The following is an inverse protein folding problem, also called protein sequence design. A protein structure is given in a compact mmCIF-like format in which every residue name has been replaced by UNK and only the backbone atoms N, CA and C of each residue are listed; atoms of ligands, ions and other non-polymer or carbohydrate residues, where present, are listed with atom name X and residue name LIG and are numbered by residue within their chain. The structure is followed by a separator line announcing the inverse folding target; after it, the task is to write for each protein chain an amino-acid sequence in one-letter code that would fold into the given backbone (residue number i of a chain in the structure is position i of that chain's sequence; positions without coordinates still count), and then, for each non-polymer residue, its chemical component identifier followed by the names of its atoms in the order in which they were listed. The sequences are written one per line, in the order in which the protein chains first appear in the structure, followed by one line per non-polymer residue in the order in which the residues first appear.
data_IF_906955915042
#
_entry.id   IF_906955915042
#
_cell.length_a   1.000
_cell.length_b   1.000
_cell.length_c   1.000
_cell.angle_alpha   90.00
_cell.angle_beta   90.00
_cell.angle_gamma   90.00
#
_symmetry.space_group_name_H-M   'P 1'
#
loop_
_entity.id
_entity.type
_entity.pdbx_description
1 polymer ?
#
# COMPACT_ATOMS: atom_id res chain seq x y z
N UNK A 1 26.22 7.87 10.77
CA UNK A 1 25.73 9.19 10.14
C UNK A 1 23.97 9.52 10.04
N UNK A 2 23.15 9.62 10.73
CA UNK A 2 21.97 10.52 10.43
C UNK A 2 21.83 11.37 9.52
N UNK A 3 21.46 10.82 8.25
CA UNK A 3 21.06 12.32 7.32
C UNK A 3 20.07 12.87 8.00
N UNK A 4 20.54 14.49 7.51
CA UNK A 4 19.55 14.76 7.95
C UNK A 4 18.18 15.20 7.16
N UNK A 5 17.25 15.11 7.98
CA UNK A 5 15.34 14.83 7.66
C UNK A 5 15.62 15.75 6.05
N UNK A 6 15.27 15.34 5.17
CA UNK A 6 14.30 15.81 3.95
C UNK A 6 13.70 17.37 4.15
N UNK A 7 14.16 18.63 3.78
CA UNK A 7 13.52 19.47 4.34
C UNK A 7 12.06 19.44 3.17
N UNK A 8 10.74 19.36 3.80
CA UNK A 8 9.37 19.22 3.23
C UNK A 8 9.15 20.57 2.51
N UNK A 9 9.27 20.00 1.03
CA UNK A 9 9.20 20.33 0.07
C UNK A 9 7.32 21.19 -0.24
N UNK A 10 6.85 20.08 0.49
CA UNK A 10 5.04 20.22 0.23
C UNK A 10 4.52 21.62 0.58
N UNK A 11 2.87 21.62 0.92
CA UNK A 11 2.25 22.22 1.06
C UNK A 11 1.86 22.25 2.79
N UNK A 12 3.18 22.83 3.55
CA UNK A 12 2.94 22.84 5.18
C UNK A 12 1.36 23.12 5.57
N UNK A 13 0.39 23.70 4.99
CA UNK A 13 -0.79 24.10 5.66
C UNK A 13 -1.85 23.30 5.42
N UNK A 14 -1.67 22.08 4.27
CA UNK A 14 -2.50 21.20 4.02
C UNK A 14 -2.17 20.17 4.81
N UNK A 15 -0.93 19.91 5.03
CA UNK A 15 -0.48 19.15 5.83
C UNK A 15 -0.88 18.98 7.72
N UNK A 16 -0.79 20.06 8.17
CA UNK A 16 -1.29 20.81 9.08
C UNK A 16 -2.33 21.24 9.80
N UNK A 17 -3.28 20.68 8.52
CA UNK A 17 -5.07 21.19 8.43
C UNK A 17 -5.47 20.21 9.45
N UNK A 18 -6.70 20.67 10.21
CA UNK A 18 -6.94 20.06 11.25
C UNK A 18 -6.59 19.29 12.76
N UNK A 19 -5.14 19.89 12.42
CA UNK A 19 -4.99 19.39 14.10
C UNK A 19 -5.17 20.05 14.91
N UNK A 20 -5.50 21.28 15.02
CA UNK A 20 -5.48 22.47 16.28
C UNK A 20 -7.32 21.52 16.22
N UNK A 21 -7.58 20.74 16.21
CA UNK A 21 -9.03 20.01 16.20
C UNK A 21 -8.91 18.75 17.26
N UNK A 22 -7.69 18.28 17.51
CA UNK A 22 -7.53 16.74 18.19
C UNK A 22 -6.68 17.29 19.16
N UNK A 23 -6.66 16.87 20.36
CA UNK A 23 -5.91 16.22 21.23
C UNK A 23 -4.37 15.02 21.05
N UNK A 24 -3.36 16.19 20.52
CA UNK A 24 -2.41 15.20 20.33
C UNK A 24 -1.50 14.61 21.40
N UNK A 25 -2.14 14.71 22.65
CA UNK A 25 -0.79 14.65 24.08
C UNK A 25 -0.96 12.97 24.08
N UNK A 26 0.09 12.24 24.46
CA UNK A 26 -0.09 11.12 25.03
C UNK A 26 -0.05 10.14 23.41
N UNK A 27 -0.43 10.31 22.27
CA UNK A 27 -0.87 9.47 21.32
C UNK A 27 0.73 9.20 20.51
N UNK A 28 0.56 8.09 19.92
CA UNK A 28 2.10 7.43 19.28
C UNK A 28 1.72 8.03 17.80
N UNK A 29 2.99 8.16 17.28
CA UNK A 29 2.97 8.65 15.69
C UNK A 29 3.63 7.56 15.01
N UNK A 30 2.96 7.24 14.20
CA UNK A 30 3.65 5.96 13.36
C UNK A 30 3.63 6.37 11.97
N UNK A 31 4.56 5.73 11.22
CA UNK A 31 5.24 6.19 9.78
C UNK A 31 4.95 4.68 8.98
N UNK A 32 3.83 4.64 7.98
CA UNK A 32 3.62 3.86 6.94
C UNK A 32 4.57 3.87 5.29
N UNK A 33 5.39 3.45 5.29
CA UNK A 33 5.56 3.37 3.65
C UNK A 33 4.78 2.55 2.50
N UNK A 34 4.26 3.38 1.43
CA UNK A 34 3.22 3.25 0.41
C UNK A 34 4.08 2.12 -0.27
N UNK A 35 4.97 2.28 -0.37
CA UNK A 35 6.07 2.22 -1.99
C UNK A 35 5.65 0.78 -1.92
N UNK A 36 5.30 0.24 -3.04
CA UNK A 36 5.01 -1.66 -3.57
C UNK A 36 4.22 -1.98 -2.88
N UNK A 37 3.30 -1.26 -1.74
CA UNK A 37 2.59 -2.11 -1.30
C UNK A 37 1.11 -2.01 -1.85
N UNK A 38 0.37 -3.41 -1.07
CA UNK A 38 -0.76 -2.84 -1.74
C UNK A 38 -1.96 -2.42 -1.06
N UNK A 39 -3.05 -1.35 -1.55
CA UNK A 39 -3.89 -0.28 -1.29
C UNK A 39 -4.62 -0.93 -0.28
N UNK A 40 -5.14 -2.03 -0.82
CA UNK A 40 -6.63 -2.53 0.42
C UNK A 40 -6.21 -2.99 1.77
N UNK A 41 -4.75 -3.50 1.41
CA UNK A 41 -4.16 -4.04 2.55
C UNK A 41 -3.18 -3.12 3.27
N UNK A 42 -3.06 -2.01 3.31
CA UNK A 42 -2.15 -1.08 3.85
C UNK A 42 -2.97 -0.01 4.54
N UNK A 43 -4.33 -0.16 3.64
CA UNK A 43 -5.76 0.72 4.15
C UNK A 43 -6.40 -0.15 5.24
N UNK A 44 -6.40 -1.36 5.07
CA UNK A 44 -6.84 -2.02 6.45
C UNK A 44 -6.04 -1.96 7.66
N UNK A 45 -4.72 -1.98 7.51
CA UNK A 45 -4.20 -1.83 8.75
C UNK A 45 -4.03 -0.39 8.99
N UNK A 46 -3.90 0.37 8.24
CA UNK A 46 -3.83 1.79 8.97
C UNK A 46 -5.36 2.30 9.80
N UNK A 47 -6.47 1.57 9.27
CA UNK A 47 -7.74 1.55 9.78
C UNK A 47 -7.89 0.78 11.09
N UNK A 48 -7.01 -0.10 11.16
CA UNK A 48 -6.97 -0.57 12.32
C UNK A 48 -6.52 0.21 13.93
N UNK A 49 -5.34 0.39 13.14
CA UNK A 49 -4.21 1.78 13.88
C UNK A 49 -4.44 3.03 14.31
N UNK A 50 -5.97 3.79 13.47
CA UNK A 50 -6.71 4.87 13.44
C UNK A 50 -7.25 4.33 14.79
N UNK A 51 -8.12 3.12 14.82
CA UNK A 51 -9.04 2.44 15.33
C UNK A 51 -8.45 2.63 17.08
N UNK A 52 -7.15 2.73 17.09
CA UNK A 52 -6.69 2.31 18.19
C UNK A 52 -7.05 0.48 18.65
N UNK A 53 -7.34 0.17 17.71
CA UNK A 53 -7.34 -1.54 18.09
C UNK A 53 -6.20 -2.35 18.65
N UNK A 54 -5.23 -2.10 17.83
CA UNK A 54 -3.98 -2.81 17.94
C UNK A 54 -3.51 -2.72 19.34
N UNK A 55 -4.02 -1.52 20.07
CA UNK A 55 -3.98 -1.34 21.85
C UNK A 55 -4.41 -2.13 22.36
N UNK A 56 -4.32 -3.13 24.01
CA UNK A 56 -5.11 -3.77 24.98
C UNK A 56 -6.26 -2.62 25.70
N UNK A 57 -5.64 -1.28 25.81
CA UNK A 57 -6.53 -0.40 26.06
C UNK A 57 -7.87 0.39 25.11
N UNK A 58 -7.98 -0.62 24.15
CA UNK A 58 -9.10 0.07 23.27
C UNK A 58 -10.72 -0.32 23.62
N UNK A 59 -11.24 0.93 23.92
CA UNK A 59 -12.54 0.97 24.19
C UNK A 59 -13.58 1.89 22.82
N UNK A 60 -13.79 1.12 22.20
CA UNK A 60 -15.08 1.15 21.15
C UNK A 60 -15.47 2.90 21.33
N UNK A 61 -16.14 3.43 22.34
CA UNK A 61 -17.08 4.31 22.71
C UNK A 61 -15.60 5.91 22.66
N UNK A 62 -14.27 5.33 23.16
CA UNK A 62 -13.40 6.34 23.06
C UNK A 62 -12.50 6.79 22.16
N UNK A 63 -11.90 7.79 21.73
CA UNK A 63 -10.99 7.62 20.52
C UNK A 63 -9.80 7.80 20.65
N UNK A 64 -9.25 6.37 21.22
CA UNK A 64 -7.89 6.40 21.44
C UNK A 64 -6.74 5.99 20.61
N UNK A 65 -7.03 6.39 19.24
CA UNK A 65 -6.51 5.74 17.83
C UNK A 65 -4.99 6.51 17.78
N UNK A 66 -4.16 6.15 17.42
CA UNK A 66 -2.67 6.71 17.20
C UNK A 66 -2.68 7.62 15.61
N UNK A 67 -1.83 8.36 15.64
CA UNK A 67 -1.33 9.37 14.41
C UNK A 67 -0.86 7.95 13.11
N UNK A 68 -1.69 8.34 12.14
CA UNK A 68 -0.83 7.52 10.84
C UNK A 68 -0.49 8.29 9.94
N UNK A 69 0.47 8.71 9.59
CA UNK A 69 2.06 9.02 8.48
C UNK A 69 1.93 8.31 7.27
N UNK A 70 1.42 8.67 6.20
CA UNK A 70 1.78 7.63 5.11
C UNK A 70 2.39 8.87 3.98
N UNK A 71 3.80 7.94 3.98
CA UNK A 71 4.44 8.09 3.06
C UNK A 71 4.59 7.39 1.45
N UNK A 72 5.13 8.05 0.68
CA UNK A 72 5.07 7.21 -1.01
C UNK A 72 3.52 7.04 -1.46
N UNK A 73 2.75 7.84 -0.94
CA UNK A 73 1.67 7.57 -1.80
C UNK A 73 1.60 7.45 -3.40
N UNK A 74 2.47 8.09 -4.13
CA UNK A 74 2.67 7.83 -5.45
C UNK A 74 3.09 6.40 -6.19
N UNK A 75 3.39 5.86 -5.15
CA UNK A 75 4.36 4.24 -5.59
C UNK A 75 3.47 3.34 -5.00
N UNK A 76 2.29 3.25 -4.84
CA UNK A 76 1.08 2.59 -4.32
C UNK A 76 0.89 1.52 -5.36
N UNK A 77 0.68 0.03 -4.91
CA UNK A 77 0.52 -1.02 -6.15
C UNK A 77 -0.88 -1.25 -5.97
N UNK A 78 -1.66 -1.68 -7.13
CA UNK A 78 -2.93 -2.20 -7.33
C UNK A 78 -2.68 -3.35 -8.34
N UNK A 79 -3.42 -4.92 -7.55
CA UNK A 79 -3.47 -5.84 -8.61
C UNK A 79 -3.75 -5.75 -9.60
N UNK A 80 -3.81 -6.39 -10.74
CA UNK A 80 -4.31 -6.68 -11.77
C UNK A 80 -5.05 -5.64 -12.89
N UNK A 81 -6.10 -5.79 -13.44
CA UNK A 81 -6.41 -4.22 -14.47
C UNK A 81 -7.06 -3.35 -13.63
N UNK A 82 -6.94 -3.49 -12.35
CA UNK A 82 -7.75 -2.05 -11.61
C UNK A 82 -7.59 -0.73 -11.87
N UNK A 83 -6.26 -0.26 -12.25
CA UNK A 83 -5.75 0.68 -12.75
C UNK A 83 -7.28 1.12 -13.73
N UNK A 84 -7.10 0.95 -14.57
CA UNK A 84 -8.00 1.18 -15.81
C UNK A 84 -9.45 0.81 -15.33
N UNK A 85 -10.19 -0.17 -14.51
CA UNK A 85 -11.06 -0.51 -14.17
C UNK A 85 -11.99 0.10 -13.62
N UNK A 86 -11.21 0.33 -12.39
CA UNK A 86 -11.63 0.75 -11.34
C UNK A 86 -12.11 2.25 -11.34
N UNK A 87 -13.06 2.55 -11.30
CA UNK A 87 -13.82 4.16 -11.25
C UNK A 87 -14.64 4.17 -9.87
N UNK A 88 -14.41 5.65 -9.78
CA UNK A 88 -14.40 6.56 -8.67
C UNK A 88 -15.77 7.01 -9.17
N UNK A 89 -17.10 7.13 -8.35
CA UNK A 89 -18.62 7.76 -8.51
C UNK A 89 -18.42 8.82 -7.61
N UNK A 90 -19.19 9.91 -8.00
CA UNK A 90 -19.79 10.92 -7.28
C UNK A 90 -20.80 11.57 -7.83
N UNK A 91 -21.99 12.11 -6.96
CA UNK A 91 -22.98 12.57 -7.47
C UNK A 91 -22.80 14.17 -7.25
N UNK A 92 -23.57 15.43 -8.17
CA UNK A 92 -23.32 16.87 -7.25
C UNK A 92 -24.51 17.02 -6.22
N UNK A 93 -25.61 16.42 -6.54
CA UNK A 93 -27.13 16.39 -6.60
C UNK A 93 -27.91 16.87 -7.53
N UNK A 94 -27.65 17.70 -8.50
CA UNK A 94 -28.56 17.48 -9.52
C UNK A 94 -28.88 16.48 -10.57
N UNK A 95 -30.15 16.25 -11.03
CA UNK A 95 -30.30 15.45 -11.79
C UNK A 95 -29.73 14.95 -12.92
N UNK A 96 -29.15 14.20 -13.36
CA UNK A 96 -28.30 13.85 -14.67
C UNK A 96 -26.79 13.84 -14.76
N UNK A 97 -26.08 14.45 -13.24
CA UNK A 97 -24.97 14.72 -12.87
C UNK A 97 -23.93 13.62 -12.26
N UNK A 98 -23.82 12.22 -12.68
CA UNK A 98 -23.07 11.28 -12.52
C UNK A 98 -21.54 11.73 -12.82
N UNK A 99 -21.02 12.04 -12.09
CA UNK A 99 -19.62 11.85 -12.46
C UNK A 99 -18.35 11.23 -12.12
N UNK A 100 -18.22 10.73 -12.71
CA UNK A 100 -16.66 9.55 -12.84
C UNK A 100 -15.30 9.60 -13.14
N UNK A 101 -14.34 9.08 -12.16
CA UNK A 101 -13.20 9.28 -12.78
C UNK A 101 -12.35 8.01 -12.40
N UNK A 102 -11.68 7.22 -12.96
CA UNK A 102 -10.71 6.12 -13.26
C UNK A 102 -9.75 6.31 -12.24
N UNK A 103 -9.23 5.29 -12.20
CA UNK A 103 -8.23 5.27 -10.97
C UNK A 103 -7.04 5.95 -11.45
N UNK A 104 -6.75 4.83 -12.68
CA UNK A 104 -4.93 5.85 -13.23
C UNK A 104 -5.40 7.82 -13.21
N UNK A 105 -6.45 8.35 -13.84
CA UNK A 105 -6.66 9.79 -13.90
C UNK A 105 -6.73 10.43 -11.76
N UNK A 106 -7.36 9.75 -11.38
CA UNK A 106 -6.97 9.83 -9.84
C UNK A 106 -5.61 10.03 -9.28
N UNK A 107 -4.74 8.55 -9.52
CA UNK A 107 -3.42 9.24 -9.11
C UNK A 107 -2.91 9.60 -9.31
N UNK A 108 -2.91 9.97 -10.94
CA UNK A 108 -1.71 11.44 -11.79
C UNK A 108 -2.80 12.44 -10.90
N UNK A 109 -3.76 12.63 -10.89
CA UNK A 109 -4.43 14.07 -10.00
C UNK A 109 -3.88 14.50 -8.80
N UNK A 110 -4.49 13.65 -7.98
CA UNK A 110 -4.55 13.27 -6.55
C UNK A 110 -4.08 12.11 -5.83
N UNK A 111 -2.98 11.43 -5.53
CA UNK A 111 -2.77 10.13 -5.66
C UNK A 111 -2.90 9.75 -4.13
N UNK A 112 -2.84 10.70 -2.94
CA UNK A 112 -3.30 10.80 -1.71
C UNK A 112 -4.52 10.86 -1.13
N UNK A 113 -5.31 11.06 -2.38
CA UNK A 113 -6.86 10.86 -2.43
C UNK A 113 -7.57 9.35 -2.22
N UNK A 114 -6.63 8.32 -2.82
CA UNK A 114 -6.82 7.38 -3.35
C UNK A 114 -6.95 6.02 -1.85
N UNK A 115 -5.67 6.57 -1.10
CA UNK A 115 -5.48 6.10 0.15
C UNK A 115 -6.63 6.89 0.86
N UNK A 116 -7.23 8.16 1.29
CA UNK A 116 -7.83 8.88 2.29
C UNK A 116 -9.22 7.84 2.00
N UNK A 117 -9.44 7.53 0.58
CA UNK A 117 -11.13 7.36 -0.05
C UNK A 117 -10.97 5.72 0.80
N UNK A 118 -9.62 5.23 0.94
CA UNK A 118 -9.75 3.68 0.78
C UNK A 118 -10.09 3.67 2.53
N UNK A 119 -9.33 4.12 3.32
CA UNK A 119 -9.04 4.48 4.77
C UNK A 119 -10.25 4.62 5.48
N UNK A 120 -11.30 5.60 4.79
CA UNK A 120 -12.36 6.65 5.27
C UNK A 120 -13.36 5.57 4.98
N UNK A 121 -13.68 4.51 4.27
CA UNK A 121 -14.42 3.72 3.94
C UNK A 121 -14.15 2.63 4.85
N UNK A 122 -13.43 2.05 5.21
CA UNK A 122 -12.75 0.97 6.20
C UNK A 122 -13.07 1.72 7.43
N UNK A 123 -12.77 2.57 7.95
CA UNK A 123 -13.58 3.88 9.18
C UNK A 123 -14.86 3.07 9.24
N UNK A 124 -15.53 2.69 10.82
CA UNK A 124 -16.66 2.45 10.79
C UNK A 124 -17.60 3.80 10.52
N UNK A 125 -18.65 4.05 10.42
CA UNK A 125 -19.96 5.00 9.91
C UNK A 125 -20.32 5.71 11.60
N UNK A 126 -19.67 6.49 12.01
CA UNK A 126 -19.91 6.72 12.94
C UNK A 126 -19.36 8.42 13.50
N UNK A 127 -19.85 9.35 14.40
CA UNK A 127 -19.38 10.54 14.32
C UNK A 127 -17.81 11.01 14.77
N UNK A 128 -17.32 9.99 15.18
CA UNK A 128 -16.02 9.54 15.52
C UNK A 128 -15.24 9.38 13.89
N UNK A 129 -15.66 9.02 12.93
CA UNK A 129 -15.04 8.80 11.83
C UNK A 129 -14.13 9.93 11.40
N UNK A 130 -14.59 10.90 11.14
CA UNK A 130 -14.39 12.11 10.90
C UNK A 130 -12.86 12.63 11.83
N UNK A 131 -13.34 12.82 13.34
CA UNK A 131 -11.97 12.58 14.05
C UNK A 131 -10.87 11.39 13.87
N UNK A 132 -11.09 10.49 13.24
CA UNK A 132 -10.31 9.38 13.24
C UNK A 132 -9.45 9.90 12.01
N UNK A 133 -10.60 10.31 10.33
CA UNK A 133 -9.58 10.32 9.66
C UNK A 133 -8.82 11.78 9.85
N UNK A 134 -8.92 13.11 10.92
CA UNK A 134 -7.97 13.76 10.70
C UNK A 134 -6.70 13.95 11.53
N UNK A 135 -7.13 12.01 12.23
CA UNK A 135 -5.58 11.55 12.70
C UNK A 135 -4.76 11.13 11.31
N UNK A 136 -5.19 11.17 10.13
CA UNK A 136 -4.08 10.45 9.39
C UNK A 136 -3.44 11.00 8.36
N UNK A 137 -2.32 11.50 7.79
CA UNK A 137 -1.79 12.66 7.07
C UNK A 137 -0.91 11.45 6.23
N UNK A 138 -1.00 11.80 4.94
CA UNK A 138 -0.79 11.12 3.61
C UNK A 138 0.01 12.31 3.02
N UNK A 139 1.00 11.63 2.27
CA UNK A 139 2.20 12.36 1.42
C UNK A 139 2.27 11.63 0.59
N UNK A 140 2.99 12.41 -0.80
CA UNK A 140 2.92 11.75 -2.19
C UNK A 140 4.17 11.41 -2.23
N UNK A 141 5.35 12.00 -1.40
CA UNK A 141 7.01 11.33 -1.80
C UNK A 141 6.84 11.13 -0.25
N UNK A 142 8.62 11.05 0.18
CA UNK A 142 9.28 10.67 1.58
C UNK A 142 9.20 11.41 2.18
N UNK A 143 8.96 12.62 1.79
CA UNK A 143 8.84 14.10 2.83
C UNK A 143 7.84 13.91 3.67
N UNK A 144 7.89 14.61 5.02
CA UNK A 144 6.93 14.86 6.11
C UNK A 144 7.50 16.03 6.85
N UNK A 145 6.56 17.05 7.88
CA UNK A 145 6.92 18.15 8.04
C UNK A 145 7.06 17.66 9.59
N UNK A 146 6.79 16.72 9.58
CA UNK A 146 6.72 15.73 11.47
C UNK A 146 8.13 15.48 11.76
N UNK A 147 9.37 16.34 12.16
CA UNK A 147 10.55 15.79 12.60
C UNK A 147 10.74 16.09 13.80
N UNK A 148 9.44 17.07 14.74
CA UNK A 148 9.56 17.25 16.19
C UNK A 148 9.39 16.76 17.14
N UNK A 149 8.57 15.07 16.62
CA UNK A 149 8.25 14.12 17.57
C UNK A 149 8.76 12.57 17.23
N UNK A 150 8.56 12.07 18.33
CA UNK A 150 9.10 10.58 18.00
C UNK A 150 8.27 9.66 16.84
N UNK A 151 9.22 9.37 15.87
CA UNK A 151 8.62 8.64 15.04
C UNK A 151 8.22 7.24 14.94
N UNK A 152 7.35 6.16 14.93
CA UNK A 152 7.74 4.61 14.71
C UNK A 152 7.50 4.22 13.65
N UNK A 153 8.34 3.72 12.92
CA UNK A 153 7.94 3.13 11.86
C UNK A 153 7.11 1.56 11.95
N UNK A 154 5.89 1.94 11.03
CA UNK A 154 4.96 0.46 11.38
C UNK A 154 5.94 -0.67 9.91
N UNK A 155 5.79 -1.80 10.84
CA UNK A 155 6.45 -2.42 9.83
C UNK A 155 5.18 -3.36 9.31
N UNK A 156 5.34 -3.74 7.93
CA UNK A 156 3.53 -4.65 7.70
C UNK A 156 3.66 -6.22 8.16
N UNK A 157 3.12 -6.83 9.08
CA UNK A 157 2.93 -7.86 9.42
C UNK A 157 3.81 -9.11 7.87
N UNK A 158 4.72 -10.02 8.31
CA UNK A 158 5.41 -10.77 6.81
C UNK A 158 3.61 -11.34 6.41
N UNK A 159 4.21 -11.74 5.09
CA UNK A 159 3.17 -12.30 3.99
C UNK A 159 3.89 -13.19 3.44
N UNK A 160 3.34 -14.45 3.85
CA UNK A 160 3.85 -15.98 2.79
C UNK A 160 3.11 -15.53 1.80
N UNK A 161 3.04 -15.06 0.49
CA UNK A 161 2.84 -14.92 -0.50
C UNK A 161 3.18 -16.25 -1.65
N UNK A 162 1.80 -16.80 -1.77
CA UNK A 162 2.73 -17.75 -3.19
C UNK A 162 3.00 -16.73 -4.50
N UNK A 163 4.07 -16.86 -4.62
CA UNK A 163 4.77 -16.08 -5.86
C UNK A 163 4.62 -16.40 -7.24
N UNK A 164 3.92 -17.11 -7.62
CA UNK A 164 3.32 -17.83 -8.81
C UNK A 164 2.01 -18.43 -8.56
N UNK A 165 1.29 -18.40 -9.49
CA UNK A 165 0.07 -19.27 -9.59
C UNK A 165 -0.23 -20.36 -9.75
N UNK A 166 -0.45 -21.29 -9.65
CA UNK A 166 -0.23 -23.04 -9.59
C UNK A 166 -0.38 -23.13 -10.96
N UNK A 167 -1.30 -22.84 -11.63
CA UNK A 167 -1.05 -22.91 -12.96
C UNK A 167 0.26 -22.90 -13.51
N UNK A 168 0.62 -21.07 -13.35
CA UNK A 168 2.11 -20.68 -14.11
C UNK A 168 3.31 -21.50 -13.77
N UNK A 169 3.05 -21.63 -12.40
CA UNK A 169 4.40 -23.04 -11.52
C UNK A 169 4.32 -24.80 -12.38
N UNK A 170 3.45 -25.00 -12.53
CA UNK A 170 2.84 -26.31 -12.83
C UNK A 170 3.73 -26.00 -14.56
N UNK A 171 3.44 -24.79 -15.39
CA UNK A 171 4.16 -24.80 -16.64
C UNK A 171 5.18 -24.65 -17.02
N UNK A 172 6.36 -23.65 -16.02
CA UNK A 172 7.43 -23.74 -15.84
C UNK A 172 8.27 -25.22 -14.75
N UNK A 173 7.44 -25.71 -14.31
CA UNK A 173 8.49 -26.89 -13.96
C UNK A 173 8.47 -28.20 -15.33
N UNK A 174 7.00 -28.04 -15.95
CA UNK A 174 7.09 -28.79 -16.90
C UNK A 174 8.11 -28.29 -18.31
N UNK A 175 8.34 -27.13 -18.30
CA UNK A 175 9.04 -26.36 -19.27
C UNK A 175 10.18 -26.70 -19.06
N UNK A 176 11.15 -26.67 -17.71
CA UNK A 176 12.19 -27.31 -17.10
C UNK A 176 12.05 -28.65 -17.29
N UNK A 177 11.24 -29.59 -17.19
CA UNK A 177 11.49 -31.05 -17.22
C UNK A 177 11.88 -31.15 -18.39
N UNK A 178 11.12 -30.37 -19.80
CA UNK A 178 11.39 -30.73 -21.16
C UNK A 178 12.67 -30.49 -21.48
N UNK A 179 13.30 -29.17 -21.01
CA UNK A 179 14.52 -28.95 -21.32
C UNK A 179 15.36 -29.88 -20.76
N UNK A 180 15.56 -30.17 -19.39
CA UNK A 180 16.14 -31.00 -18.77
C UNK A 180 16.14 -32.74 -19.40
N UNK A 181 15.22 -32.70 -20.64
CA UNK A 181 15.12 -34.25 -21.37
C UNK A 181 15.81 -33.84 -22.31
N UNK A 182 15.47 -32.85 -22.90
CA UNK A 182 16.29 -32.46 -24.34
C UNK A 182 17.96 -32.59 -23.91
N UNK A 183 18.40 -32.19 -23.11
CA UNK A 183 19.79 -31.68 -22.64
C UNK A 183 20.39 -33.30 -22.38
N UNK A 184 19.39 -33.87 -21.62
CA UNK A 184 19.93 -35.17 -21.29
C UNK A 184 20.20 -36.46 -22.61
N UNK A 185 19.13 -35.80 -23.96
CA UNK A 185 19.01 -36.57 -24.80
C UNK A 185 20.13 -36.13 -25.52
N UNK A 186 20.20 -35.00 -25.59
CA UNK A 186 21.86 -34.54 -26.21
C UNK A 186 22.96 -34.56 -25.71
N UNK A 187 23.10 -34.90 -24.33
CA UNK A 187 24.55 -35.38 -24.04
C UNK A 187 24.50 -36.74 -23.92
N UNK A 188 23.32 -38.09 -24.36
CA UNK A 188 23.17 -38.75 -24.99
C UNK A 188 23.78 -39.45 -26.16
N UNK A 189 23.30 -38.66 -27.08
CA UNK A 189 23.59 -38.48 -28.35
C UNK A 189 24.96 -38.08 -28.27
N UNK A 190 25.37 -36.96 -27.91
CA UNK A 190 27.00 -36.63 -28.05
C UNK A 190 27.80 -38.04 -27.53
N UNK A 191 27.65 -38.54 -26.55
CA UNK A 191 28.40 -39.56 -25.97
C UNK A 191 28.47 -40.98 -26.94
N UNK A 192 27.33 -41.26 -28.13
CA UNK A 192 27.00 -42.09 -28.24
C UNK A 192 27.75 -42.06 -29.81
N UNK A 193 27.87 -40.45 -29.97
CA UNK A 193 28.66 -40.23 -31.10
C UNK A 193 30.10 -40.13 -31.35
N UNK A 194 30.73 -39.95 -29.34
CA UNK A 194 32.24 -40.39 -29.16
C UNK A 194 32.64 -41.83 -29.23
N UNK A 195 31.35 -42.55 -28.99
CA UNK A 195 31.72 -44.00 -28.90
C UNK A 195 31.94 -44.31 -30.27
N UNK A 196 31.44 -44.43 -31.38
CA UNK A 196 31.43 -44.40 -33.01
C UNK A 196 33.30 -43.70 -33.28
N UNK A 197 33.24 -42.79 -32.56
CA UNK A 197 34.51 -42.34 -33.67
C UNK A 197 35.77 -42.78 -32.58
N UNK A 198 35.44 -43.78 -31.64
CA UNK A 198 36.42 -44.05 -30.61
C UNK A 198 36.85 -45.80 -31.38
N UNK A 199 36.06 -46.35 -31.68
CA UNK A 199 35.92 -47.80 -32.79
C UNK A 199 36.18 -47.88 -34.25
#
# INVERSE_FOLDING_TARGET
MAAAPPAFTGNLKKALAGLRRINLDGLRWRVFDAKGQVLGRLASQIAVVLQGKDKPTYAPHVENGDMCIVLNAKDISVTGRKMTDKIYYWHTGYIGHLKERRLKDQMEKDPTEVIRKAVLRMLPRNRLRDDRDRKLRIFSGDEHPFHDRPLEPFVMPPRQVREMRPRARRALVRAQKKEQAKRAKEEEDAKNAKADVSA
#
